data_IF_356791762646
#
_entry.id   IF_356791762646
#
_cell.length_a   1.000
_cell.length_b   1.000
_cell.length_c   1.000
_cell.angle_alpha   90.00
_cell.angle_beta   90.00
_cell.angle_gamma   90.00
#
_symmetry.space_group_name_H-M   'P 1'
#
loop_
_entity.id
_entity.type
_entity.pdbx_description
1 polymer ?
#
# COMPACT_ATOMS: atom_id res chain seq x y z
N UNK A 1 6.82 -30.83 -15.15
CA UNK A 1 6.33 -30.72 -13.76
C UNK A 1 5.58 -31.36 -13.26
N UNK A 2 5.72 -32.63 -12.07
CA UNK A 2 4.39 -33.29 -11.16
C UNK A 2 3.40 -32.53 -10.68
N UNK A 3 1.90 -32.85 -11.01
CA UNK A 3 1.18 -32.50 -10.04
C UNK A 3 0.94 -32.61 -8.56
N UNK A 4 1.00 -31.67 -7.53
CA UNK A 4 0.94 -31.65 -6.35
C UNK A 4 -0.47 -33.09 -6.16
N UNK A 5 0.56 -33.51 -4.99
CA UNK A 5 -0.80 -34.82 -4.45
C UNK A 5 -1.99 -33.76 -3.85
N UNK A 6 -3.10 -34.57 -3.38
CA UNK A 6 -3.96 -34.02 -2.46
C UNK A 6 -3.28 -34.11 -0.85
N UNK A 7 -2.70 -34.43 -0.19
CA UNK A 7 -2.01 -34.30 0.75
C UNK A 7 -1.09 -33.27 1.19
N UNK A 8 -0.10 -33.43 -0.42
CA UNK A 8 0.83 -31.58 -0.06
C UNK A 8 0.01 -30.41 -0.77
N UNK A 9 -1.40 -30.67 -1.30
CA UNK A 9 -1.91 -29.79 -1.33
C UNK A 9 -2.73 -28.93 0.42
N UNK A 10 -3.07 -29.95 0.82
CA UNK A 10 -4.09 -29.65 2.33
C UNK A 10 -2.73 -29.75 3.27
N UNK A 11 -1.31 -30.26 3.32
CA UNK A 11 -0.32 -29.32 4.48
C UNK A 11 0.12 -27.96 3.68
N UNK A 12 -0.07 -27.88 2.34
CA UNK A 12 0.25 -26.40 1.73
C UNK A 12 -1.18 -25.54 3.03
N UNK A 13 -2.49 -25.71 2.18
CA UNK A 13 -2.86 -24.82 2.88
C UNK A 13 -3.54 -24.45 3.97
N UNK A 14 -2.80 -25.80 4.74
CA UNK A 14 -2.73 -25.86 6.68
C UNK A 14 -1.59 -24.83 7.08
N UNK A 15 -0.31 -25.44 6.05
CA UNK A 15 1.22 -24.17 6.47
C UNK A 15 0.54 -22.49 6.31
N UNK A 16 -0.06 -22.00 4.94
CA UNK A 16 -0.71 -20.99 4.93
C UNK A 16 -1.48 -20.25 5.48
N UNK A 17 -2.43 -21.07 6.21
CA UNK A 17 -3.23 -20.85 7.15
C UNK A 17 -2.73 -20.61 8.60
N UNK A 18 -2.02 -21.43 8.85
CA UNK A 18 -1.59 -20.99 10.36
C UNK A 18 -0.29 -19.75 9.81
N UNK A 19 0.64 -19.80 9.15
CA UNK A 19 1.00 -18.67 8.93
C UNK A 19 0.42 -17.20 8.63
N UNK A 20 -0.63 -17.37 8.01
CA UNK A 20 -1.61 -16.04 8.02
C UNK A 20 -2.39 -15.70 9.85
N UNK A 21 -2.67 -17.04 10.59
CA UNK A 21 -3.06 -16.50 12.36
C UNK A 21 -2.26 -16.29 12.72
N UNK A 22 -0.64 -16.51 12.81
CA UNK A 22 0.19 -16.19 13.20
C UNK A 22 0.78 -14.13 12.80
N UNK A 23 0.44 -13.90 11.47
CA UNK A 23 0.60 -12.87 11.16
C UNK A 23 -0.64 -11.77 11.93
N UNK A 24 -1.52 -12.29 11.52
CA UNK A 24 -2.78 -12.10 12.35
C UNK A 24 -2.71 -11.40 14.00
N UNK A 25 -2.02 -12.17 14.27
CA UNK A 25 -1.66 -12.53 16.23
C UNK A 25 -0.89 -11.46 16.31
N UNK A 26 0.35 -11.10 15.49
CA UNK A 26 1.15 -10.49 15.56
C UNK A 26 0.71 -8.96 15.49
N UNK A 27 0.26 -8.71 14.09
CA UNK A 27 -0.51 -7.57 14.01
C UNK A 27 -1.51 -6.95 15.17
N UNK A 28 -2.19 -8.06 16.03
CA UNK A 28 -2.98 -7.45 16.62
C UNK A 28 -2.78 -7.27 18.11
N UNK A 29 -1.43 -7.36 18.74
CA UNK A 29 -0.05 -7.60 19.78
C UNK A 29 0.21 -6.39 19.32
N UNK A 30 1.04 -5.83 17.97
CA UNK A 30 1.27 -5.01 18.54
C UNK A 30 0.62 -3.41 18.11
N UNK A 31 -0.97 -3.91 17.98
CA UNK A 31 -1.62 -2.59 18.01
C UNK A 31 -1.83 -2.59 16.42
N UNK A 32 -1.53 -2.93 15.41
CA UNK A 32 -1.44 -2.44 13.96
C UNK A 32 -2.77 -3.61 13.73
N UNK A 33 -3.51 -2.79 12.88
CA UNK A 33 -4.73 -3.29 12.34
C UNK A 33 -4.23 -4.07 11.12
N UNK A 34 -4.54 -4.91 10.92
CA UNK A 34 -4.07 -6.71 10.00
C UNK A 34 -4.84 -6.05 8.71
N UNK A 35 -3.32 -5.69 7.45
CA UNK A 35 -3.53 -4.98 6.43
C UNK A 35 -4.19 -6.12 5.55
N UNK A 36 -5.57 -5.90 5.20
CA UNK A 36 -6.18 -6.63 4.14
C UNK A 36 -5.61 -5.88 3.14
N UNK A 37 -5.39 -4.75 2.73
CA UNK A 37 -4.78 -4.35 0.99
C UNK A 37 -4.04 -4.78 0.79
N UNK A 38 -3.70 -4.56 -0.87
CA UNK A 38 -2.67 -5.28 -1.73
C UNK A 38 -1.75 -4.14 -1.65
N UNK A 39 -0.19 -4.29 -1.37
CA UNK A 39 0.47 -3.20 -1.23
C UNK A 39 1.12 -2.84 -2.61
N UNK A 40 1.29 -1.44 -2.94
CA UNK A 40 1.60 -0.94 -4.07
C UNK A 40 3.01 -0.35 -3.84
N UNK A 41 4.14 -0.48 -5.44
CA UNK A 41 5.00 0.33 -5.33
C UNK A 41 4.49 1.44 -6.33
N UNK A 42 4.56 2.68 -5.70
CA UNK A 42 4.17 4.24 -6.86
C UNK A 42 5.59 4.99 -7.27
N UNK A 43 6.11 4.94 -8.33
CA UNK A 43 7.06 5.51 -9.09
C UNK A 43 6.25 7.11 -9.69
N UNK A 44 7.15 7.75 -8.70
CA UNK A 44 7.02 9.42 -9.75
C UNK A 44 8.01 10.37 -10.09
N UNK A 45 8.12 10.60 -10.70
CA UNK A 45 9.67 11.65 -10.95
C UNK A 45 10.85 10.98 -10.55
N UNK A 46 11.05 9.64 -10.97
CA UNK A 46 11.81 8.87 -10.36
C UNK A 46 12.10 8.34 -8.77
N UNK A 47 11.40 8.62 -7.92
CA UNK A 47 11.10 8.81 -6.77
C UNK A 47 9.59 7.36 -6.40
N UNK A 48 9.94 6.69 -5.54
CA UNK A 48 9.24 5.18 -5.06
C UNK A 48 8.91 5.45 -3.73
N UNK A 49 7.42 5.11 -3.75
CA UNK A 49 6.97 4.68 -2.36
C UNK A 49 5.98 3.57 -2.37
N UNK A 50 5.93 2.77 -1.07
CA UNK A 50 5.00 2.13 -1.15
C UNK A 50 4.15 1.76 -0.21
N UNK A 51 2.90 1.84 -1.05
CA UNK A 51 1.42 2.25 -0.06
C UNK A 51 0.63 1.25 0.11
N UNK A 52 -0.45 1.29 0.80
CA UNK A 52 -1.74 0.30 0.80
C UNK A 52 -2.32 0.88 -0.71
N UNK A 53 -2.82 -0.38 -1.44
CA UNK A 53 -3.73 -0.30 -2.99
C UNK A 53 -4.86 0.43 -2.36
N UNK A 54 -5.93 -0.39 -1.46
CA UNK A 54 -7.38 0.35 -0.84
C UNK A 54 -6.79 1.60 -0.41
N UNK A 55 -6.32 2.37 0.71
CA UNK A 55 -5.75 3.57 0.90
C UNK A 55 -6.00 4.46 -0.37
N UNK A 56 -4.84 4.18 -1.17
CA UNK A 56 -4.96 4.66 -2.23
C UNK A 56 -6.47 5.20 -3.54
N UNK A 57 -6.22 3.92 -3.72
CA UNK A 57 -8.27 4.03 -4.72
C UNK A 57 -9.16 4.61 -3.52
N UNK A 58 -9.10 4.35 -2.20
CA UNK A 58 -10.48 5.00 -2.00
C UNK A 58 -9.88 6.58 -2.13
N UNK A 59 -8.93 7.48 -1.79
CA UNK A 59 -8.24 8.40 -2.02
C UNK A 59 -8.52 8.95 -3.39
N UNK A 60 -8.48 8.10 -4.40
CA UNK A 60 -8.32 8.23 -5.59
C UNK A 60 -10.06 8.80 -6.37
N UNK A 61 -10.91 7.70 -5.26
CA UNK A 61 -12.63 8.20 -5.18
C UNK A 61 -13.09 9.31 -4.54
N UNK A 62 -12.32 9.81 -3.69
CA UNK A 62 -13.09 11.13 -2.85
C UNK A 62 -12.19 12.29 -3.50
N UNK A 63 -11.46 12.20 -4.48
CA UNK A 63 -10.66 13.30 -5.30
C UNK A 63 -10.79 13.35 -6.40
N UNK A 64 -12.07 12.59 -6.92
CA UNK A 64 -12.51 12.42 -8.68
C UNK A 64 -12.93 13.84 -9.20
N UNK A 65 -13.58 14.61 -8.62
CA UNK A 65 -14.13 15.68 -8.69
C UNK A 65 -13.00 16.82 -8.38
N UNK A 66 -11.67 16.80 -8.61
CA UNK A 66 -10.75 17.52 -7.75
C UNK A 66 -9.07 17.90 -8.53
N UNK A 67 -8.87 19.07 -9.13
CA UNK A 67 -7.78 19.37 -9.58
C UNK A 67 -6.67 18.23 -8.54
N UNK A 68 -5.98 17.84 -9.07
CA UNK A 68 -4.85 16.99 -8.00
C UNK A 68 -3.30 17.17 -8.82
N UNK A 69 -2.87 17.15 -7.77
CA UNK A 69 -0.59 17.54 -8.02
C UNK A 69 -0.56 16.44 -6.89
N UNK A 70 0.85 15.49 -7.60
CA UNK A 70 0.94 14.64 -6.60
C UNK A 70 2.39 14.74 -6.88
N UNK A 71 3.20 14.00 -5.91
CA UNK A 71 4.59 14.14 -5.72
C UNK A 71 5.17 13.52 -4.50
N UNK A 72 6.40 12.59 -4.55
CA UNK A 72 6.86 12.05 -3.89
C UNK A 72 7.96 12.98 -3.47
N UNK A 73 7.96 13.07 -2.12
CA UNK A 73 8.88 13.96 -1.32
C UNK A 73 9.84 13.01 -0.18
N UNK A 74 11.30 13.32 0.19
CA UNK A 74 11.48 12.75 0.85
C UNK A 74 11.30 13.47 2.39
N UNK A 75 10.92 13.05 3.71
CA UNK A 75 11.45 13.19 4.62
C UNK A 75 11.82 12.60 5.53
N UNK A 76 13.62 13.44 5.57
CA UNK A 76 14.40 12.44 6.36
C UNK A 76 14.25 11.34 5.55
N UNK A 77 14.20 9.90 6.19
CA UNK A 77 14.91 9.12 5.91
C UNK A 77 13.53 8.35 5.64
N UNK A 78 12.57 8.74 5.45
CA UNK A 78 11.05 8.18 4.03
C UNK A 78 10.39 8.88 3.10
N UNK A 79 10.05 8.28 1.98
CA UNK A 79 9.64 8.44 1.18
C UNK A 79 7.86 9.32 1.56
N UNK A 80 7.32 10.46 1.37
CA UNK A 80 6.34 10.56 2.06
C UNK A 80 5.48 11.34 0.24
N UNK A 81 3.98 10.57 0.00
CA UNK A 81 3.44 11.02 -1.13
C UNK A 81 2.70 12.50 -0.49
N UNK A 82 2.94 13.44 -0.89
CA UNK A 82 2.16 14.57 -0.76
C UNK A 82 1.27 15.12 -2.03
N UNK A 83 -0.13 14.95 -2.23
CA UNK A 83 -0.98 15.23 -3.09
C UNK A 83 -1.63 16.92 -2.81
N UNK A 84 -1.47 17.77 -3.47
CA UNK A 84 -2.33 19.05 -3.01
C UNK A 84 -3.18 18.72 -4.36
N UNK A 85 -4.17 19.36 -3.35
CA UNK A 85 -5.81 19.39 -4.31
C UNK A 85 -6.66 20.59 -4.23
N UNK A 86 -7.42 20.94 -5.24
CA UNK A 86 -8.44 21.92 -5.21
C UNK A 86 -9.53 21.62 -6.29
N UNK A 87 -10.66 22.55 -5.95
CA UNK A 87 -11.96 22.72 -6.36
C UNK A 87 -12.05 23.62 -7.72
N UNK A 88 -11.14 24.62 -7.29
CA UNK A 88 -10.75 25.91 -8.42
C UNK A 88 -9.70 26.98 -7.49
N UNK A 89 -9.04 27.63 -8.61
CA UNK A 89 -8.48 28.45 -7.86
C UNK A 89 -8.15 29.48 -6.49
N UNK A 90 -9.27 29.87 -6.30
CA UNK A 90 -9.59 30.72 -5.02
C UNK A 90 -10.29 29.35 -4.22
N UNK A 91 -10.40 28.19 -3.88
CA UNK A 91 -11.45 27.91 -3.35
C UNK A 91 -11.01 27.40 -1.78
N UNK A 92 -11.61 27.45 -0.93
CA UNK A 92 -11.31 27.09 0.25
C UNK A 92 -11.35 25.40 0.73
N UNK A 93 -11.37 24.87 -0.50
CA UNK A 93 -11.74 23.44 -0.15
C UNK A 93 -10.34 23.05 -0.78
N UNK A 94 -9.18 23.68 -0.94
CA UNK A 94 -7.78 23.52 -1.49
C UNK A 94 -7.53 22.99 0.07
N UNK A 95 -6.45 22.08 -0.51
CA UNK A 95 -5.79 21.01 0.84
C UNK A 95 -4.22 20.44 0.35
N UNK A 96 -3.81 20.21 1.35
CA UNK A 96 -2.87 18.54 1.22
C UNK A 96 -2.51 17.22 1.84
N UNK A 97 -2.55 16.35 1.23
CA UNK A 97 -2.93 15.29 1.75
C UNK A 97 -1.21 14.48 2.15
N UNK A 98 -0.92 14.06 3.27
CA UNK A 98 0.48 12.97 3.42
C UNK A 98 0.18 11.61 3.37
N UNK A 99 0.75 11.15 2.67
CA UNK A 99 0.62 9.72 3.07
C UNK A 99 2.09 9.43 3.32
N UNK A 100 2.47 8.64 4.25
CA UNK A 100 4.20 8.04 4.60
C UNK A 100 3.70 6.52 3.71
N UNK A 101 4.92 6.22 3.80
CA UNK A 101 5.16 4.58 3.45
C UNK A 101 4.57 3.70 4.20
N UNK A 102 4.54 2.76 3.71
CA UNK A 102 4.19 1.64 4.89
C UNK A 102 5.85 1.14 6.00
N UNK A 103 5.69 1.01 7.08
CA UNK A 103 6.62 0.56 8.27
C UNK A 103 7.84 -0.09 7.25
N UNK A 104 8.80 -0.25 7.98
CA UNK A 104 10.02 -1.09 7.10
C UNK A 104 9.55 -2.24 7.06
N UNK A 105 9.04 -3.16 8.86
CA UNK A 105 9.22 -4.30 9.58
C UNK A 105 7.52 -5.10 8.48
N UNK A 106 6.65 -3.81 7.62
CA UNK A 106 5.51 -4.34 6.55
C UNK A 106 6.37 -4.63 5.28
N UNK A 107 7.20 -3.84 4.86
CA UNK A 107 7.96 -3.85 3.80
C UNK A 107 8.44 -5.60 3.69
N UNK A 108 9.41 -5.73 4.27
CA UNK A 108 10.05 -7.09 4.64
C UNK A 108 8.98 -7.95 4.43
N UNK A 109 7.79 -7.95 5.30
CA UNK A 109 6.78 -9.15 4.94
C UNK A 109 6.00 -8.80 3.24
N UNK A 110 6.06 -7.93 2.95
CA UNK A 110 5.32 -7.87 1.66
C UNK A 110 6.53 -8.05 0.33
N UNK A 111 7.84 -8.23 0.91
CA UNK A 111 8.81 -8.69 -0.48
C UNK A 111 8.56 -9.89 -1.15
N UNK A 112 8.01 -10.83 -0.84
CA UNK A 112 7.36 -12.04 -1.59
C UNK A 112 6.20 -11.67 -2.12
N UNK A 113 5.75 -10.85 -2.05
CA UNK A 113 4.18 -10.49 -3.01
C UNK A 113 4.12 -9.89 -4.43
N UNK A 114 3.50 -10.04 -5.29
CA UNK A 114 3.33 -9.33 -7.07
C UNK A 114 3.33 -7.79 -6.35
N UNK A 115 4.37 -6.86 -6.51
CA UNK A 115 4.37 -5.70 -7.26
C UNK A 115 3.23 -5.66 -8.67
N UNK A 116 2.14 -4.01 -8.26
CA UNK A 116 2.00 -3.57 -9.20
C UNK A 116 2.44 -2.31 -9.92
N UNK A 117 2.69 -2.35 -10.99
CA UNK A 117 3.54 -0.74 -11.20
C UNK A 117 2.59 -0.14 -11.87
N UNK A 118 2.20 1.36 -11.52
CA UNK A 118 1.25 2.24 -12.16
C UNK A 118 2.04 3.36 -12.41
N UNK A 119 2.04 3.41 -14.27
CA UNK A 119 2.71 4.79 -14.84
C UNK A 119 1.75 5.89 -14.89
N UNK A 120 1.75 6.69 -14.23
CA UNK A 120 0.79 7.63 -14.65
C UNK A 120 1.32 8.97 -15.61
N UNK A 121 1.56 8.41 -16.34
CA UNK A 121 1.85 9.20 -17.89
C UNK A 121 1.41 11.31 -17.57
#
# INVERSE_FOLDING_TARGET
MRPLTIEEKSKSQASRKLANKLLLKADKSLGYKSIKGSPIILSLDGNTIVLDYDLLRKLYRTLKNRHVNMKIEWDGLAPVLRIYHHTGIWSKDAGTIELQQFPSYKMELLADLPSIELNTD
#
